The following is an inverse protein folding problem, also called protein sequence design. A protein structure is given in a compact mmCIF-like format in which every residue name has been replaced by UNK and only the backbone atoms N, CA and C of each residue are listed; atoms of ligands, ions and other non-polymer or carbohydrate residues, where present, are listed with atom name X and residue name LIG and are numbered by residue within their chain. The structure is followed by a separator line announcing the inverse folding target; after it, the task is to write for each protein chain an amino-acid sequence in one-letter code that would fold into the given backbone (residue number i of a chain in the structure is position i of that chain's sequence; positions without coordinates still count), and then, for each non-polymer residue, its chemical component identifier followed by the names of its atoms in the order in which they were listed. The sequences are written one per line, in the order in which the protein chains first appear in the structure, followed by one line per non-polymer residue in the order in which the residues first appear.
data_IF_201208058032
#
_entry.id   IF_201208058032
#
_cell.length_a   1.000
_cell.length_b   1.000
_cell.length_c   1.000
_cell.angle_alpha   90.00
_cell.angle_beta   90.00
_cell.angle_gamma   90.00
#
_symmetry.space_group_name_H-M   'P 1'
#
loop_
_entity.id
_entity.type
_entity.pdbx_description
1 polymer ?
#
# COMPACT_ATOMS: atom_id res chain seq x y z
N UNK A 1 52.90 -0.22 -2.95
CA UNK A 1 52.37 -0.72 -1.52
C UNK A 1 50.98 0.27 -2.71
N UNK A 2 50.16 0.40 -3.50
CA UNK A 2 49.23 1.28 -4.16
C UNK A 2 48.05 1.40 -3.13
N UNK A 3 47.97 2.42 -2.37
CA UNK A 3 46.23 2.50 -2.14
C UNK A 3 45.31 2.72 -3.07
N UNK A 4 44.74 2.06 -3.08
CA UNK A 4 43.33 1.36 -4.19
C UNK A 4 42.28 2.79 -3.27
N UNK A 5 42.59 4.01 -3.72
CA UNK A 5 41.28 4.50 -3.68
C UNK A 5 40.05 3.64 -3.75
N UNK A 6 39.13 3.08 -3.13
CA UNK A 6 37.53 2.91 -3.05
C UNK A 6 37.30 4.24 -3.15
N UNK A 7 36.87 4.87 -4.52
CA UNK A 7 35.84 5.58 -4.92
C UNK A 7 34.59 4.49 -4.31
N UNK A 8 34.00 4.91 -3.27
CA UNK A 8 32.73 4.38 -2.76
C UNK A 8 32.31 5.16 -3.02
N UNK A 9 31.60 5.02 -4.51
CA UNK A 9 29.98 5.60 -4.78
C UNK A 9 29.59 5.85 -4.17
N UNK A 10 29.32 7.11 -4.01
CA UNK A 10 28.48 7.67 -2.91
C UNK A 10 26.98 7.10 -3.47
N UNK A 11 26.70 6.61 -3.06
CA UNK A 11 24.95 6.08 -3.18
C UNK A 11 23.86 6.90 -2.65
N UNK A 12 24.20 7.55 -3.50
CA UNK A 12 23.52 9.01 -2.49
C UNK A 12 22.12 8.34 -1.87
N UNK A 13 21.83 8.25 -0.99
CA UNK A 13 20.65 8.30 0.22
C UNK A 13 19.81 9.09 -0.28
N UNK A 14 19.97 10.13 -1.06
CA UNK A 14 18.74 11.02 -1.27
C UNK A 14 17.50 10.33 -1.85
N UNK A 15 16.56 10.60 -1.28
CA UNK A 15 14.99 10.16 -1.89
C UNK A 15 14.57 10.39 -2.99
N UNK A 16 14.42 9.90 -4.31
CA UNK A 16 13.76 10.22 -5.22
C UNK A 16 12.27 9.25 -5.27
N UNK A 17 11.28 9.85 -4.76
CA UNK A 17 10.07 9.74 -4.46
C UNK A 17 9.39 9.81 -5.60
N UNK A 18 8.55 8.54 -6.47
CA UNK A 18 7.75 8.31 -7.73
C UNK A 18 6.39 8.74 -6.43
N UNK A 19 6.03 9.80 -7.20
CA UNK A 19 4.87 10.57 -6.87
C UNK A 19 3.37 9.88 -6.96
N UNK A 20 3.69 9.44 -8.00
CA UNK A 20 2.10 8.46 -8.72
C UNK A 20 2.11 7.49 -7.40
N UNK A 21 2.92 5.91 -7.16
CA UNK A 21 3.03 5.55 -6.43
C UNK A 21 2.94 5.85 -5.04
N UNK A 22 3.71 6.64 -3.80
CA UNK A 22 3.25 7.09 -3.20
C UNK A 22 2.02 7.86 -3.15
N UNK A 23 1.63 9.02 -3.88
CA UNK A 23 0.16 9.17 -3.54
C UNK A 23 -0.60 8.34 -3.36
N UNK A 24 -0.99 6.99 -4.40
CA UNK A 24 -1.46 6.08 -4.55
C UNK A 24 -1.57 5.05 -3.10
N UNK A 25 -0.29 4.85 -2.63
CA UNK A 25 -0.28 4.56 -1.04
C UNK A 25 -0.89 4.97 -0.28
N UNK A 26 -0.50 6.28 -0.34
CA UNK A 26 -0.95 7.23 0.97
C UNK A 26 -2.57 7.48 0.48
N UNK A 27 -3.45 7.67 -0.66
CA UNK A 27 -4.73 7.64 -0.46
C UNK A 27 -5.36 6.14 -0.30
N UNK A 28 -4.67 5.20 -1.03
CA UNK A 28 -5.04 3.42 -0.71
C UNK A 28 -5.13 3.46 1.16
N UNK A 29 -4.48 3.97 2.25
CA UNK A 29 -4.17 4.19 3.48
C UNK A 29 -4.83 4.76 4.40
N UNK A 30 -5.43 6.36 3.28
CA UNK A 30 -6.54 6.86 3.87
C UNK A 30 -7.82 6.20 3.62
N UNK A 31 -7.96 5.93 2.72
CA UNK A 31 -9.23 4.76 2.32
C UNK A 31 -9.65 3.92 2.99
N UNK A 32 -8.59 3.13 3.56
CA UNK A 32 -8.36 1.64 4.65
C UNK A 32 -8.71 2.27 5.99
N UNK A 33 -8.14 3.29 6.37
CA UNK A 33 -8.67 3.86 7.92
C UNK A 33 -9.61 4.81 8.22
N UNK A 34 -10.40 5.26 7.04
CA UNK A 34 -11.39 6.48 7.09
C UNK A 34 -12.30 5.73 7.88
N UNK A 35 -12.73 4.13 7.49
CA UNK A 35 -13.75 3.63 8.23
C UNK A 35 -13.91 3.36 9.30
N UNK A 36 -12.32 3.55 10.05
CA UNK A 36 -11.67 3.37 11.60
C UNK A 36 -12.38 4.56 12.54
N UNK A 37 -12.28 5.37 12.01
CA UNK A 37 -12.52 6.54 12.95
C UNK A 37 -13.95 7.26 12.77
N UNK A 38 -14.84 6.57 11.62
CA UNK A 38 -16.08 6.71 11.80
C UNK A 38 -16.95 6.17 13.30
N UNK A 39 -17.32 7.01 13.82
CA UNK A 39 -18.05 7.15 14.98
C UNK A 39 -20.16 7.24 15.11
N UNK A 40 -20.53 7.47 14.69
CA UNK A 40 -21.59 8.10 14.00
C UNK A 40 -22.61 6.74 14.68
N UNK A 41 -22.99 6.57 15.47
CA UNK A 41 -24.66 6.10 15.85
C UNK A 41 -25.70 5.07 15.97
N UNK A 42 -24.84 3.92 15.04
CA UNK A 42 -25.51 2.32 15.18
C UNK A 42 -23.96 1.97 15.99
N UNK A 43 -23.60 1.34 17.44
CA UNK A 43 -23.11 0.64 17.24
C UNK A 43 -22.14 -0.73 16.27
N UNK A 44 -21.74 -0.25 15.48
CA UNK A 44 -20.52 -1.13 14.89
C UNK A 44 -19.57 -1.27 16.07
N UNK A 45 -20.06 -2.38 17.20
CA UNK A 45 -19.08 -3.02 18.01
C UNK A 45 -18.05 -3.93 17.24
N UNK A 46 -17.76 -3.32 15.77
CA UNK A 46 -16.76 -3.71 14.50
C UNK A 46 -15.86 -1.88 14.65
N UNK A 47 -15.55 -1.39 15.74
CA UNK A 47 -14.44 -0.43 15.14
C UNK A 47 -13.22 -0.95 15.37
N UNK A 48 -12.41 -0.75 13.99
CA UNK A 48 -11.14 -1.87 13.53
C UNK A 48 -10.50 -1.34 14.27
N UNK A 49 -10.36 -0.43 15.39
CA UNK A 49 -10.14 -1.04 16.95
C UNK A 49 -10.19 -2.31 17.57
N UNK A 50 -11.40 -2.66 17.78
CA UNK A 50 -11.41 -4.67 18.17
C UNK A 50 -11.03 -5.45 17.39
N UNK A 51 -11.12 -4.99 15.79
CA UNK A 51 -10.03 -6.05 15.11
C UNK A 51 -8.63 -5.65 15.06
N UNK A 52 -8.08 -4.91 15.35
CA UNK A 52 -6.79 -4.55 15.87
C UNK A 52 -5.95 -5.19 17.12
N UNK A 53 -7.39 -5.25 17.93
CA UNK A 53 -6.56 -5.82 19.36
C UNK A 53 -5.90 -7.60 18.99
N UNK A 54 -4.96 -7.79 18.94
CA UNK A 54 -4.28 -8.79 19.58
C UNK A 54 -4.89 -9.59 20.21
N UNK A 55 -5.29 -9.41 21.50
CA UNK A 55 -6.04 -10.52 21.99
C UNK A 55 -7.74 -11.18 21.81
N UNK A 56 -8.44 -10.20 20.65
CA UNK A 56 -9.07 -10.80 20.46
C UNK A 56 -9.33 -11.23 18.90
N UNK A 57 -7.93 -11.67 18.23
CA UNK A 57 -7.60 -12.42 17.03
C UNK A 57 -8.00 -11.48 16.08
N UNK A 58 -8.22 -10.21 15.87
CA UNK A 58 -8.16 -9.49 15.02
C UNK A 58 -6.89 -9.09 14.40
N UNK A 59 -6.07 -8.97 15.24
CA UNK A 59 -4.47 -7.78 15.27
C UNK A 59 -3.94 -8.52 13.53
N UNK A 60 -4.54 -9.22 13.00
CA UNK A 60 -4.37 -9.37 11.08
C UNK A 60 -4.62 -8.41 10.34
N UNK A 61 -5.72 -7.92 11.01
CA UNK A 61 -6.14 -6.53 10.33
C UNK A 61 -5.19 -5.66 9.80
N UNK A 62 -4.45 -5.36 10.58
CA UNK A 62 -3.08 -4.34 11.32
C UNK A 62 -1.81 -4.56 9.62
N UNK A 63 -2.07 -5.89 9.22
CA UNK A 63 -0.78 -6.72 8.07
C UNK A 63 -0.93 -5.39 6.57
N UNK A 64 -2.87 -5.10 6.77
CA UNK A 64 -3.07 -4.31 5.12
C UNK A 64 -2.19 -2.50 5.56
N UNK A 65 -2.29 -2.39 6.77
CA UNK A 65 -1.77 -0.44 7.05
C UNK A 65 -0.55 -0.97 7.25
N UNK A 66 0.36 -2.38 7.38
CA UNK A 66 1.49 -2.44 7.37
C UNK A 66 2.34 -2.64 6.34
N UNK A 67 1.33 -3.38 5.61
CA UNK A 67 1.76 -3.40 3.96
C UNK A 67 1.95 -1.82 2.84
N UNK A 68 1.23 -1.65 3.37
CA UNK A 68 0.95 0.12 2.90
C UNK A 68 2.32 1.38 2.89
N UNK A 69 2.50 0.62 5.11
CA UNK A 69 3.55 1.31 5.40
C UNK A 69 4.77 1.37 4.66
N UNK A 70 4.62 -0.23 3.80
CA UNK A 70 6.42 -0.48 3.31
C UNK A 70 5.90 0.32 1.77
N UNK A 71 4.94 0.10 0.91
CA UNK A 71 4.43 0.99 -0.19
C UNK A 71 4.91 1.98 0.04
N UNK A 72 4.48 2.86 0.97
CA UNK A 72 5.26 4.42 1.27
C UNK A 72 7.07 4.58 1.44
N UNK A 73 6.99 3.95 1.82
CA UNK A 73 8.64 3.70 2.55
C UNK A 73 9.24 3.51 1.10
N UNK A 74 9.23 2.42 0.16
CA UNK A 74 9.73 2.09 -0.67
C UNK A 74 9.64 2.91 -1.50
N UNK A 75 8.04 3.45 -2.42
CA UNK A 75 8.36 4.82 -2.66
C UNK A 75 9.03 5.61 -2.63
N UNK A 76 9.60 6.01 -1.84
CA UNK A 76 10.72 7.09 -1.40
C UNK A 76 12.01 7.05 -2.11
N UNK A 77 12.00 5.66 -2.75
CA UNK A 77 13.39 5.17 -3.48
C UNK A 77 13.07 4.37 -4.75
N UNK A 78 11.98 4.73 -5.04
CA UNK A 78 11.68 4.04 -6.68
C UNK A 78 11.66 4.66 -7.66
N UNK A 79 11.86 5.80 -7.60
CA UNK A 79 13.04 7.04 -8.78
C UNK A 79 13.86 5.89 -9.29
N UNK A 80 14.90 5.44 -8.18
CA UNK A 80 16.18 5.16 -8.26
C UNK A 80 16.44 3.82 -8.37
N UNK A 81 15.54 2.82 -7.56
CA UNK A 81 15.58 1.60 -7.33
C UNK A 81 14.41 0.69 -7.89
N UNK A 82 15.33 -0.34 -9.09
CA UNK A 82 13.84 -1.26 -9.47
C UNK A 82 13.56 -2.01 -8.53
N UNK A 83 14.29 -2.68 -7.46
CA UNK A 83 14.06 -3.18 -6.34
C UNK A 83 12.84 -2.46 -5.03
N UNK A 84 13.46 -1.35 -5.01
CA UNK A 84 12.49 -0.60 -4.14
C UNK A 84 10.64 -0.43 -5.02
N UNK A 85 10.52 -0.49 -6.55
CA UNK A 85 9.55 -0.30 -7.31
C UNK A 85 8.74 -1.62 -6.69
N UNK A 86 9.66 -2.95 -7.28
CA UNK A 86 8.94 -4.34 -6.82
C UNK A 86 8.68 -4.56 -5.41
N UNK A 87 9.36 -3.98 -4.91
CA UNK A 87 9.07 -4.55 -3.11
C UNK A 87 7.83 -3.19 -3.02
N UNK A 88 7.57 -2.41 -3.33
CA UNK A 88 6.23 -1.48 -3.34
C UNK A 88 5.05 -2.04 -3.55
N UNK A 89 5.45 -2.61 -4.77
CA UNK A 89 4.67 -3.12 -5.84
C UNK A 89 3.83 -4.21 -4.99
N UNK A 90 5.16 -5.27 -4.88
CA UNK A 90 4.55 -6.53 -3.90
C UNK A 90 3.80 -6.04 -2.84
N UNK A 91 4.01 -5.05 -2.46
CA UNK A 91 3.42 -4.11 -0.81
C UNK A 91 1.57 -4.03 -1.15
N UNK A 92 1.93 -3.26 -2.81
CA UNK A 92 0.42 -2.73 -2.39
C UNK A 92 -0.78 -4.03 -2.64
N UNK A 93 0.09 -4.80 -3.56
CA UNK A 93 -0.78 -6.06 -4.05
C UNK A 93 -1.40 -6.76 -2.62
N UNK A 94 0.16 -7.08 -1.91
CA UNK A 94 -0.40 -7.70 -0.07
C UNK A 94 -1.14 -7.02 1.09
N UNK A 95 -1.44 -5.43 0.13
CA UNK A 95 -2.43 -4.54 1.36
C UNK A 95 -3.47 -4.88 0.69
N UNK A 96 -3.94 -4.53 -1.08
CA UNK A 96 -5.25 -4.97 -1.49
C UNK A 96 -5.99 -6.18 -0.57
N UNK A 97 -4.99 -7.65 -1.09
CA UNK A 97 -5.72 -8.82 -1.05
C UNK A 97 -5.96 -8.77 0.80
N UNK A 98 -4.86 -8.30 1.38
CA UNK A 98 -5.52 -8.28 2.95
C UNK A 98 -6.85 -7.31 3.24
N UNK A 99 -7.19 -6.21 2.46
CA UNK A 99 -8.18 -4.74 2.54
C UNK A 99 -9.46 -5.86 2.09
N UNK A 100 -9.17 -6.69 1.22
CA UNK A 100 -10.44 -7.92 0.73
C UNK A 100 -10.38 -8.63 1.56
N UNK A 101 -9.49 -9.67 2.25
CA UNK A 101 -10.11 -10.30 3.52
C UNK A 101 -10.76 -9.97 4.53
N UNK A 102 -10.45 -8.67 5.08
CA UNK A 102 -10.97 -7.89 5.75
C UNK A 102 -12.46 -7.37 5.67
N UNK A 103 -12.63 -7.49 4.47
CA UNK A 103 -14.09 -7.04 3.80
C UNK A 103 -14.51 -8.41 4.07
N UNK A 104 -14.76 -9.71 3.32
CA UNK A 104 -15.01 -10.37 3.23
C UNK A 104 -15.59 -11.12 5.11
N UNK A 105 -13.99 -10.82 5.66
CA UNK A 105 -14.39 -11.13 6.92
C UNK A 105 -15.24 -10.31 7.73
N UNK A 106 -15.93 -9.32 7.17
CA UNK A 106 -16.56 -8.12 8.04
C UNK A 106 -18.02 -8.77 7.44
N UNK A 107 -18.46 -9.09 6.13
CA UNK A 107 -19.39 -9.63 5.52
C UNK A 107 -19.84 -10.91 6.28
N UNK A 108 -19.13 -12.12 6.56
CA UNK A 108 -19.33 -12.96 7.20
C UNK A 108 -19.68 -13.26 8.81
N UNK A 109 -19.83 -11.82 9.37
CA UNK A 109 -20.49 -11.57 10.80
C UNK A 109 -22.19 -10.95 10.58
N UNK A 110 -22.06 -10.63 9.39
CA UNK A 110 -23.81 -10.12 9.24
C UNK A 110 -24.81 -10.91 9.37
N UNK A 111 -25.47 -10.90 10.53
CA UNK A 111 -26.87 -11.73 10.85
C UNK A 111 -27.64 -11.66 9.59
N UNK A 112 -28.58 -12.61 9.18
CA UNK A 112 -29.51 -12.70 7.92
C UNK A 112 -30.78 -11.76 8.19
N UNK A 113 -31.45 -10.74 9.14
CA UNK A 113 -32.47 -10.53 9.83
C UNK A 113 -33.02 -9.14 9.38
N UNK A 114 -31.64 -8.21 8.83
CA UNK A 114 -32.11 -6.90 8.38
C UNK A 114 -31.60 -6.15 7.25
N UNK A 115 -31.77 -6.70 6.42
CA UNK A 115 -30.48 -6.42 5.33
C UNK A 115 -30.48 -5.79 4.17
N UNK A 116 -31.55 -5.10 4.16
CA UNK A 116 -31.97 -3.81 3.07
C UNK A 116 -31.45 -2.25 3.49
N UNK A 117 -31.65 -2.06 4.73
CA UNK A 117 -31.73 -0.58 5.63
C UNK A 117 -29.98 -0.75 5.73
N UNK A 118 -29.63 -1.90 6.04
CA UNK A 118 -28.21 -2.36 6.78
C UNK A 118 -27.05 -1.73 5.69
N UNK A 119 -27.14 -2.12 4.58
CA UNK A 119 -26.54 -1.76 3.32
C UNK A 119 -26.16 -0.56 3.16
N UNK A 120 -27.41 0.60 3.18
CA UNK A 120 -27.84 2.02 2.73
C UNK A 120 -26.70 2.36 4.15
N UNK A 121 -26.66 2.18 5.22
CA UNK A 121 -26.03 2.29 6.40
C UNK A 121 -24.58 2.19 6.33
N UNK A 122 -24.08 1.28 5.68
CA UNK A 122 -23.13 0.54 5.90
C UNK A 122 -21.75 1.47 5.37
N UNK A 123 -20.77 1.60 6.66
CA UNK A 123 -19.63 2.91 6.42
C UNK A 123 -18.57 2.74 5.57
N UNK A 124 -18.82 1.84 4.37
CA UNK A 124 -17.89 1.96 3.22
C UNK A 124 -17.87 2.82 2.38
N UNK A 125 -18.96 3.94 2.29
CA UNK A 125 -19.43 5.60 2.18
C UNK A 125 -18.17 5.34 0.88
N UNK A 126 -17.19 6.84 0.98
CA UNK A 126 -16.41 6.93 0.08
C UNK A 126 -14.96 6.42 0.38
N UNK A 127 -14.40 5.55 1.61
CA UNK A 127 -13.23 4.75 2.35
C UNK A 127 -13.17 3.64 1.26
N UNK A 128 -14.40 2.53 0.91
CA UNK A 128 -13.67 1.38 -0.59
C UNK A 128 -13.46 2.25 -1.58
N UNK A 129 -14.06 2.94 -2.17
CA UNK A 129 -13.83 4.04 -4.04
C UNK A 129 -12.73 4.45 -3.55
N UNK A 130 -12.06 5.23 -2.10
CA UNK A 130 -10.62 6.06 -2.15
C UNK A 130 -9.55 4.65 -1.94
N UNK A 131 -9.90 3.55 -1.52
CA UNK A 131 -8.72 2.42 -1.28
C UNK A 131 -8.67 1.98 -2.59
N UNK A 132 -9.82 1.79 -3.62
CA UNK A 132 -9.79 1.56 -5.14
C UNK A 132 -8.89 1.68 -5.63
N UNK A 133 -8.95 3.07 -5.47
CA UNK A 133 -8.65 4.33 -6.19
C UNK A 133 -7.03 4.22 -6.02
N UNK A 134 -6.65 4.40 -4.86
CA UNK A 134 -5.49 4.54 -4.61
C UNK A 134 -4.57 3.49 -4.79
N UNK A 135 -5.28 2.18 -4.57
CA UNK A 135 -4.69 0.90 -5.23
C UNK A 135 -4.10 0.78 -6.35
N UNK A 136 -5.18 1.71 -7.86
CA UNK A 136 -4.93 1.32 -8.43
C UNK A 136 -4.20 2.55 -9.03
N UNK A 137 -4.14 3.69 -8.54
CA UNK A 137 -2.86 4.36 -8.63
C UNK A 137 -1.58 4.22 -8.25
N UNK A 138 -1.46 3.71 -7.32
CA UNK A 138 -0.18 3.04 -6.42
C UNK A 138 0.69 1.70 -7.36
N UNK A 139 -0.77 0.95 -8.13
CA UNK A 139 0.04 -0.19 -9.40
C UNK A 139 0.40 0.28 -10.17
N UNK A 140 -0.46 1.37 -11.41
CA UNK A 140 0.15 2.22 -12.28
C UNK A 140 1.43 2.81 -11.92
N UNK A 141 1.71 3.31 -10.52
CA UNK A 141 2.63 4.18 -10.68
C UNK A 141 3.58 3.04 -10.32
N UNK A 142 3.72 1.97 -10.12
CA UNK A 142 4.82 0.76 -9.32
C UNK A 142 5.28 0.60 -11.10
N UNK A 143 4.27 -0.26 -11.71
CA UNK A 143 4.35 -0.70 -13.09
C UNK A 143 5.39 0.32 -14.23
N UNK A 144 5.05 1.46 -13.63
CA UNK A 144 5.38 2.76 -14.14
C UNK A 144 7.19 2.82 -14.12
N UNK A 145 7.50 2.83 -12.60
CA UNK A 145 8.66 3.18 -12.35
C UNK A 145 9.34 1.28 -12.43
N UNK A 146 9.22 0.34 -12.47
CA UNK A 146 9.30 -0.77 -12.96
C UNK A 146 10.04 -0.49 -14.33
N UNK A 147 9.30 -0.44 -15.36
CA UNK A 147 9.84 -0.36 -16.79
C UNK A 147 10.66 1.05 -16.55
N UNK A 148 10.08 1.91 -16.19
CA UNK A 148 11.48 2.84 -16.70
C UNK A 148 12.86 2.55 -16.00
N UNK A 149 13.23 1.99 -14.58
CA UNK A 149 13.87 0.95 -13.91
C UNK A 149 14.54 -0.05 -15.66
N UNK A 150 13.83 -0.95 -15.80
CA UNK A 150 14.05 -1.54 -16.55
C UNK A 150 15.00 -1.11 -17.86
N UNK A 151 14.59 0.24 -18.37
CA UNK A 151 14.65 1.14 -19.77
C UNK A 151 16.03 1.27 -19.38
N UNK A 152 16.59 1.77 -18.20
CA UNK A 152 17.70 2.58 -17.58
C UNK A 152 19.06 1.97 -17.50
N UNK A 153 18.28 0.23 -16.90
CA UNK A 153 19.98 -0.23 -16.92
C UNK A 153 19.96 -1.21 -18.32
N UNK A 154 19.08 -1.03 -19.31
CA UNK A 154 19.04 -1.50 -20.88
C UNK A 154 19.94 -0.72 -21.45
N UNK A 155 19.87 0.72 -21.43
CA UNK A 155 20.69 2.00 -22.17
C UNK A 155 22.07 1.93 -21.33
N UNK A 156 22.18 1.35 -19.77
CA UNK A 156 23.54 1.74 -19.40
C UNK A 156 24.38 0.57 -19.77
N UNK A 157 23.94 -0.54 -20.37
CA UNK A 157 24.29 -2.13 -20.67
C UNK A 157 25.00 -1.78 -21.77
N UNK A 158 24.10 -1.29 -23.09
CA UNK A 158 24.77 -0.87 -24.31
C UNK A 158 25.90 0.02 -24.45
N UNK A 159 25.90 1.20 -23.06
CA UNK A 159 27.06 2.42 -23.22
C UNK A 159 28.24 1.44 -22.68
N UNK A 160 28.39 0.26 -22.08
CA UNK A 160 29.37 -0.82 -21.99
C UNK A 160 30.45 -1.36 -23.15
N UNK A 161 29.52 -1.78 -23.89
CA UNK A 161 29.61 -2.88 -24.96
C UNK A 161 30.77 -1.73 -26.46
N UNK A 162 30.38 -0.23 -26.29
CA UNK A 162 30.91 0.23 -27.14
C UNK A 162 32.10 1.06 -26.81
#
# INVERSE_FOLDING_TARGET
MESVSESGSGDSLRPVPDAALLAGALIAGAGYLLPWFHQDGYQWSYSGWAYASLSGGGGWTLLAPAFLAVAVVASMWAGRSMAAAMWAVGAVAGAGFLALAVVAASFSHVDERSTLDYLAGMPFGVGLPLLAAGLGLALAGGCRAVVVGLLRRGVDAAAVSD
#
